data_IF_571390506167
#
_entry.id   IF_571390506167
#
_cell.length_a   1.000
_cell.length_b   1.000
_cell.length_c   1.000
_cell.angle_alpha   90.00
_cell.angle_beta   90.00
_cell.angle_gamma   90.00
#
_symmetry.space_group_name_H-M   'P 1'
#
loop_
_entity.id
_entity.type
_entity.pdbx_description
1 polymer ?
#
# COMPACT_ATOMS: atom_id res chain seq x y z
N UNK A 1 -9.90 -66.39 29.24
CA UNK A 1 -10.66 -64.93 28.11
C UNK A 1 -10.29 -63.98 28.54
N UNK A 2 -9.26 -63.08 28.50
CA UNK A 2 -9.15 -61.51 28.43
C UNK A 2 -8.33 -60.62 27.44
N UNK A 3 -8.54 -60.18 26.59
CA UNK A 3 -7.93 -59.47 25.37
C UNK A 3 -8.79 -58.30 24.98
N UNK A 4 -8.62 -57.43 25.99
CA UNK A 4 -9.22 -55.65 25.77
C UNK A 4 -7.89 -55.00 25.15
N UNK A 5 -7.70 -55.36 24.00
CA UNK A 5 -6.91 -54.41 23.12
C UNK A 5 -7.55 -53.21 22.99
N UNK A 6 -7.50 -51.85 23.23
CA UNK A 6 -7.95 -50.45 22.82
C UNK A 6 -7.33 -50.22 21.59
N UNK A 7 -8.21 -50.30 20.69
CA UNK A 7 -7.83 -49.56 19.18
C UNK A 7 -7.80 -47.45 19.15
N UNK A 8 -6.53 -47.26 19.43
CA UNK A 8 -6.42 -46.18 19.66
C UNK A 8 -6.15 -45.52 17.93
N UNK A 9 -7.04 -45.18 18.06
CA UNK A 9 -7.62 -44.25 16.32
C UNK A 9 -6.34 -43.50 15.82
N UNK A 10 -5.04 -44.02 15.01
CA UNK A 10 -4.13 -43.04 14.76
C UNK A 10 -4.81 -41.80 13.67
N UNK A 11 -5.80 -41.49 13.49
CA UNK A 11 -5.92 -40.94 12.53
C UNK A 11 -6.60 -38.78 12.78
N UNK A 12 -6.86 -39.17 14.01
CA UNK A 12 -7.27 -37.74 14.64
C UNK A 12 -5.92 -36.82 14.66
N UNK A 13 -4.87 -37.31 14.52
CA UNK A 13 -3.60 -36.40 15.28
C UNK A 13 -3.26 -35.71 13.58
N UNK A 14 -3.77 -35.92 12.60
CA UNK A 14 -3.06 -35.49 10.99
C UNK A 14 -4.04 -33.86 10.68
N UNK A 15 -5.10 -33.91 11.45
CA UNK A 15 -6.08 -33.01 10.88
C UNK A 15 -5.88 -31.91 11.74
N UNK A 16 -5.25 -31.97 13.30
CA UNK A 16 -5.08 -31.19 14.22
C UNK A 16 -4.25 -30.03 13.62
N UNK A 17 -2.70 -30.50 13.28
CA UNK A 17 -1.16 -30.28 12.97
C UNK A 17 -1.45 -29.55 11.92
N UNK A 18 -2.43 -29.79 10.83
CA UNK A 18 -2.90 -29.16 9.67
C UNK A 18 -3.67 -27.67 10.20
N UNK A 19 -4.42 -27.62 10.92
CA UNK A 19 -5.01 -26.65 11.78
C UNK A 19 -4.41 -25.60 12.66
N UNK A 20 -3.44 -26.41 13.03
CA UNK A 20 -2.56 -25.67 13.87
C UNK A 20 -1.34 -24.98 12.94
N UNK A 21 -0.94 -25.45 12.23
CA UNK A 21 0.26 -24.82 11.22
C UNK A 21 -0.42 -23.65 10.13
N UNK A 22 -1.91 -23.60 10.21
CA UNK A 22 -2.16 -22.81 9.09
C UNK A 22 -2.90 -21.67 10.35
N UNK A 23 -2.98 -21.69 11.73
CA UNK A 23 -3.39 -20.69 12.17
C UNK A 23 -1.85 -20.49 13.14
N UNK A 24 -1.03 -20.90 12.89
CA UNK A 24 0.23 -20.13 12.96
C UNK A 24 0.83 -19.19 11.93
N UNK A 25 0.49 -19.68 10.56
CA UNK A 25 0.79 -19.15 9.58
C UNK A 25 -0.01 -18.03 9.37
N UNK A 26 -1.11 -17.85 9.72
CA UNK A 26 -2.30 -16.45 9.28
C UNK A 26 -1.30 -15.41 11.12
N UNK A 27 -1.19 -16.24 11.99
CA UNK A 27 -0.66 -14.92 12.88
C UNK A 27 0.54 -14.63 12.43
N UNK A 28 1.22 -14.82 11.60
CA UNK A 28 2.70 -14.49 10.99
C UNK A 28 2.02 -13.80 10.68
N UNK A 29 1.22 -13.77 9.17
CA UNK A 29 1.19 -13.11 8.52
C UNK A 29 0.03 -11.32 9.24
N UNK A 30 -0.78 -11.88 10.04
CA UNK A 30 -1.23 -10.91 10.65
C UNK A 30 -0.31 -9.95 11.41
N UNK A 31 1.14 -10.81 12.23
CA UNK A 31 2.11 -9.26 12.45
C UNK A 31 2.87 -9.10 11.57
N UNK A 32 2.92 -9.11 10.44
CA UNK A 32 3.45 -8.66 9.37
C UNK A 32 2.53 -7.64 8.72
N UNK A 33 1.46 -7.84 8.47
CA UNK A 33 0.39 -6.59 8.27
C UNK A 33 0.60 -5.60 9.36
N UNK A 34 0.49 -5.62 10.77
CA UNK A 34 -0.05 -5.04 11.94
C UNK A 34 1.82 -4.12 11.92
N UNK A 35 2.99 -4.46 11.67
CA UNK A 35 4.27 -3.80 11.29
C UNK A 35 3.85 -3.12 9.76
N UNK A 36 3.93 -3.53 8.50
CA UNK A 36 3.24 -2.37 7.92
C UNK A 36 2.20 -1.07 7.84
N UNK A 37 1.38 -1.75 9.34
CA UNK A 37 0.31 -0.65 9.24
C UNK A 37 0.70 0.07 10.00
N UNK A 38 1.78 -0.09 10.80
CA UNK A 38 1.82 0.56 12.40
C UNK A 38 3.57 1.71 11.43
N UNK A 39 3.81 1.14 10.39
CA UNK A 39 5.41 2.08 9.62
C UNK A 39 4.54 2.93 8.90
N UNK A 40 3.43 2.43 7.76
CA UNK A 40 2.51 3.89 7.58
C UNK A 40 2.11 4.52 8.32
N UNK A 41 1.20 4.65 9.90
CA UNK A 41 1.11 5.35 10.44
C UNK A 41 2.19 6.48 10.97
N UNK A 42 3.35 5.64 11.73
CA UNK A 42 4.21 6.50 11.47
C UNK A 42 4.60 7.82 10.14
N UNK A 43 4.62 7.27 8.89
CA UNK A 43 4.73 8.25 7.81
C UNK A 43 3.76 9.03 8.01
N UNK A 44 2.71 9.10 7.89
CA UNK A 44 1.56 9.98 8.08
C UNK A 44 1.54 10.78 9.15
N UNK A 45 1.79 10.41 10.35
CA UNK A 45 2.13 11.51 11.09
C UNK A 45 2.93 12.26 11.34
N UNK A 46 4.10 11.63 10.63
CA UNK A 46 5.62 12.66 10.17
C UNK A 46 5.32 13.70 9.40
N UNK A 47 4.46 13.26 8.65
CA UNK A 47 3.96 14.30 7.33
C UNK A 47 3.36 15.10 8.00
N UNK A 48 1.63 14.64 8.26
CA UNK A 48 1.29 15.71 9.61
C UNK A 48 1.77 17.11 10.11
N UNK A 49 2.92 16.53 10.89
CA UNK A 49 3.46 17.82 11.16
C UNK A 49 4.19 18.95 10.71
N UNK A 50 4.58 18.78 9.22
CA UNK A 50 4.91 19.49 8.08
C UNK A 50 3.97 20.68 8.03
N UNK A 51 2.86 19.68 8.31
CA UNK A 51 1.73 21.44 7.31
C UNK A 51 1.65 22.44 8.88
N UNK A 52 1.23 23.32 8.40
CA UNK A 52 1.19 24.16 8.99
C UNK A 52 -0.11 24.32 10.05
N UNK A 53 0.19 24.03 11.42
CA UNK A 53 -1.27 24.44 12.09
C UNK A 53 -2.37 24.87 11.70
N UNK A 54 -3.43 24.32 11.28
CA UNK A 54 -4.64 25.20 10.79
C UNK A 54 -5.31 26.21 11.90
N UNK A 55 -4.52 26.04 13.16
CA UNK A 55 -5.07 27.50 13.92
C UNK A 55 -4.28 29.05 14.12
N UNK A 56 -4.43 29.89 13.90
CA UNK A 56 -4.31 31.48 14.08
C UNK A 56 -3.37 31.64 15.50
N UNK A 57 -3.07 32.51 15.39
CA UNK A 57 -1.73 33.46 16.12
C UNK A 57 -0.84 33.17 17.37
N UNK A 58 -0.67 32.07 17.02
CA UNK A 58 0.38 31.49 17.96
C UNK A 58 2.29 31.43 17.19
N UNK A 59 3.36 31.78 17.08
CA UNK A 59 4.03 31.60 16.78
C UNK A 59 4.57 30.23 16.30
N UNK A 60 4.61 29.34 15.19
CA UNK A 60 4.45 28.56 14.86
C UNK A 60 5.85 27.84 14.69
N UNK A 61 6.80 27.70 16.04
CA UNK A 61 8.04 27.17 15.80
C UNK A 61 8.05 25.73 14.67
N UNK A 62 8.57 26.05 13.44
CA UNK A 62 8.57 24.88 12.25
C UNK A 62 9.44 23.85 13.27
N UNK A 63 8.77 22.81 13.74
CA UNK A 63 9.12 21.10 14.57
C UNK A 63 8.47 20.17 14.20
N UNK A 64 9.23 19.98 12.82
CA UNK A 64 9.36 18.95 12.57
C UNK A 64 8.83 18.00 11.38
N UNK A 65 8.62 16.85 10.89
CA UNK A 65 8.47 16.30 9.86
C UNK A 65 9.33 15.98 8.63
N UNK A 66 8.76 15.48 7.37
CA UNK A 66 9.66 15.54 5.94
C UNK A 66 10.21 17.23 5.98
N UNK A 67 11.48 16.91 5.89
CA UNK A 67 12.14 18.01 4.72
C UNK A 67 12.13 18.12 3.25
N UNK A 68 11.61 17.14 2.54
CA UNK A 68 11.86 16.81 1.39
C UNK A 68 10.67 15.92 1.05
N UNK A 69 10.24 15.43 -0.66
CA UNK A 69 9.49 14.07 -1.17
C UNK A 69 10.90 13.22 -0.98
N UNK A 70 11.96 13.19 -1.48
CA UNK A 70 12.92 11.98 -1.33
C UNK A 70 13.24 11.43 0.10
N UNK A 71 12.66 12.53 1.11
CA UNK A 71 13.34 12.07 2.64
C UNK A 71 11.89 10.77 2.59
N UNK A 72 10.48 11.45 2.82
CA UNK A 72 9.00 10.93 2.69
C UNK A 72 9.20 9.54 1.84
N UNK A 73 9.76 9.44 0.71
CA UNK A 73 10.04 8.41 -0.31
C UNK A 73 10.77 7.09 0.54
N UNK A 74 11.96 7.49 0.89
CA UNK A 74 12.55 6.31 1.49
C UNK A 74 12.14 5.68 2.86
N UNK A 75 10.84 6.25 3.64
CA UNK A 75 10.28 5.93 4.63
C UNK A 75 8.77 4.94 3.77
N UNK A 76 8.22 5.09 3.04
CA UNK A 76 7.19 5.22 2.24
C UNK A 76 7.42 4.07 1.37
N UNK A 77 8.05 4.23 0.01
CA UNK A 77 8.45 2.96 -0.75
C UNK A 77 8.31 1.43 -0.51
N UNK A 78 9.10 1.78 0.77
CA UNK A 78 9.38 -0.15 1.31
C UNK A 78 7.93 -0.26 2.25
N UNK A 79 7.07 0.27 2.51
CA UNK A 79 5.73 0.08 2.86
C UNK A 79 5.32 -0.41 2.04
N UNK A 80 4.92 0.20 0.58
CA UNK A 80 4.14 -0.28 -0.87
C UNK A 80 4.95 -1.44 -1.20
N UNK A 81 6.20 -1.80 -1.16
CA UNK A 81 6.84 -2.99 -1.84
C UNK A 81 6.27 -4.17 -0.63
N UNK A 82 6.55 -4.25 0.58
CA UNK A 82 5.87 -5.34 1.21
C UNK A 82 4.75 -5.28 1.19
N UNK A 83 3.63 -4.33 0.87
CA UNK A 83 2.31 -4.37 0.87
C UNK A 83 1.70 -5.18 -0.36
N UNK A 84 2.22 -5.06 -1.66
CA UNK A 84 2.07 -6.07 -3.02
C UNK A 84 2.07 -6.97 -2.70
N UNK A 85 2.84 -7.87 -1.61
CA UNK A 85 3.26 -9.03 -1.46
C UNK A 85 2.00 -9.94 -0.62
N UNK A 86 1.35 -8.70 0.22
CA UNK A 86 0.06 -8.87 1.22
C UNK A 86 -0.96 -10.03 0.34
N UNK A 87 -2.19 -10.97 1.15
CA UNK A 87 -3.36 -11.34 0.85
C UNK A 87 -3.96 -10.47 0.02
N UNK A 88 -4.34 -9.73 0.70
CA UNK A 88 -5.08 -8.71 0.46
C UNK A 88 -5.06 -7.08 0.57
N UNK A 89 -3.88 -6.76 -0.85
CA UNK A 89 -3.03 -5.51 -0.80
C UNK A 89 -4.30 -4.23 -1.15
N UNK A 90 -5.31 -4.24 -1.88
CA UNK A 90 -6.00 -3.46 -3.01
C UNK A 90 -6.27 -2.20 -2.14
N UNK A 91 -6.91 -2.79 -0.87
CA UNK A 91 -7.54 -1.31 0.21
C UNK A 91 -6.10 -0.78 0.42
N UNK A 92 -5.23 -1.61 0.93
CA UNK A 92 -3.85 -0.56 1.32
C UNK A 92 -3.80 -0.10 0.44
N UNK A 93 -3.33 -0.53 -0.88
CA UNK A 93 -2.62 0.22 -2.17
C UNK A 93 -3.16 1.80 -2.56
N UNK A 94 -4.61 1.32 -2.35
CA UNK A 94 -5.33 2.63 -2.98
C UNK A 94 -5.47 3.81 -1.96
N UNK A 95 -5.34 3.40 -0.36
CA UNK A 95 -4.88 4.36 0.35
C UNK A 95 -3.61 5.09 0.25
N UNK A 96 -2.42 4.58 0.33
CA UNK A 96 -1.33 4.73 -0.32
C UNK A 96 -0.73 5.44 -1.45
N UNK A 97 -2.11 5.48 -3.04
CA UNK A 97 -1.86 5.55 -3.35
C UNK A 97 -2.42 7.02 -3.61
N UNK A 98 -3.71 7.36 -2.60
CA UNK A 98 -4.19 8.79 -2.37
C UNK A 98 -3.48 9.50 -1.91
N UNK A 99 -2.85 8.63 -0.62
CA UNK A 99 -1.82 9.79 0.38
C UNK A 99 -0.48 10.25 -0.92
N UNK A 100 -0.50 9.32 -1.72
CA UNK A 100 1.15 9.77 -2.27
C UNK A 100 0.94 10.87 -2.74
N UNK A 101 -0.28 11.07 -3.52
CA UNK A 101 -0.91 12.25 -4.21
C UNK A 101 -0.71 13.61 -3.41
N UNK A 102 -1.40 13.31 -2.29
CA UNK A 102 -1.57 14.84 -1.36
C UNK A 102 0.31 14.85 -0.99
N UNK A 103 1.23 14.06 -0.82
CA UNK A 103 2.41 14.43 -0.64
C UNK A 103 2.89 14.98 -2.01
N UNK A 104 2.75 14.33 -3.11
CA UNK A 104 3.37 15.35 -4.06
C UNK A 104 2.93 16.86 -4.20
N UNK A 105 0.91 16.98 -3.70
CA UNK A 105 0.77 18.50 -3.91
C UNK A 105 1.66 19.32 -2.71
N UNK A 106 2.28 18.84 -1.80
CA UNK A 106 2.75 19.33 -0.76
C UNK A 106 4.33 19.87 -0.65
N UNK A 107 4.76 18.65 -1.64
CA UNK A 107 6.22 19.61 -1.73
C UNK A 107 6.21 19.69 -3.39
N UNK A 108 5.28 20.20 -4.03
CA UNK A 108 5.33 20.37 -5.29
C UNK A 108 6.45 21.49 -5.52
N UNK A 109 6.89 22.26 -4.76
CA UNK A 109 7.60 23.35 -4.76
C UNK A 109 9.21 23.23 -4.39
N UNK A 110 9.38 21.72 -3.98
CA UNK A 110 10.94 21.73 -3.45
C UNK A 110 11.37 20.35 -4.06
N UNK A 111 10.34 19.51 -4.72
CA UNK A 111 10.95 18.76 -5.51
C UNK A 111 11.43 18.70 -7.01
N UNK A 112 11.80 17.75 -7.33
CA UNK A 112 12.67 17.56 -8.98
C UNK A 112 12.11 16.95 -9.35
N UNK A 113 11.81 17.26 -10.88
CA UNK A 113 10.65 16.71 -11.95
C UNK A 113 10.70 15.41 -11.98
N UNK A 114 12.45 14.78 -12.13
CA UNK A 114 12.76 13.45 -12.21
C UNK A 114 12.75 12.73 -11.21
N UNK A 115 12.15 13.52 -9.73
CA UNK A 115 12.43 12.32 -8.84
C UNK A 115 10.44 12.31 -8.94
N UNK A 116 9.98 12.79 -8.84
CA UNK A 116 8.54 12.77 -9.21
C UNK A 116 8.24 11.85 -10.00
N UNK A 117 8.93 11.64 -10.90
CA UNK A 117 8.93 10.64 -12.27
C UNK A 117 9.04 9.63 -11.84
N UNK A 118 10.16 9.56 -10.90
CA UNK A 118 10.59 7.93 -10.48
C UNK A 118 9.56 7.31 -9.73
N UNK A 119 9.10 7.91 -8.95
CA UNK A 119 7.94 7.86 -8.01
C UNK A 119 6.99 7.12 -8.21
N UNK A 120 6.11 8.04 -9.08
CA UNK A 120 4.93 7.78 -10.06
C UNK A 120 5.54 6.10 -11.02
N UNK A 121 6.37 5.99 -11.52
CA UNK A 121 7.22 4.78 -12.20
C UNK A 121 6.63 3.73 -10.92
N UNK A 122 7.24 3.86 -10.07
CA UNK A 122 7.56 2.83 -8.83
C UNK A 122 5.79 2.94 -8.56
N UNK A 123 5.03 3.42 -8.16
CA UNK A 123 3.72 3.01 -8.02
C UNK A 123 3.26 2.75 -8.95
N UNK A 124 3.45 2.83 -10.57
CA UNK A 124 2.96 2.35 -11.72
C UNK A 124 3.26 0.92 -11.32
N UNK A 125 4.84 -0.03 -11.01
CA UNK A 125 5.26 -0.79 -11.43
C UNK A 125 4.37 -2.06 -9.89
N UNK A 126 4.28 -0.60 -9.14
CA UNK A 126 3.06 -1.65 -7.67
C UNK A 126 1.80 -2.11 -7.81
N UNK A 127 1.25 -1.15 -8.71
CA UNK A 127 -0.16 -1.67 -9.24
C UNK A 127 -0.53 -2.59 -9.99
N UNK A 128 0.78 -2.79 -11.08
CA UNK A 128 1.16 -3.57 -12.11
C UNK A 128 1.12 -4.65 -11.72
N UNK A 129 1.90 -5.00 -10.29
CA UNK A 129 1.88 -6.21 -10.14
C UNK A 129 1.23 -6.83 -9.41
N UNK A 130 0.17 -5.56 -8.74
CA UNK A 130 -1.19 -6.66 -7.64
C UNK A 130 -2.25 -7.20 -8.62
N UNK A 131 -2.31 -5.52 -10.08
CA UNK A 131 -3.40 -6.28 -11.12
C UNK A 131 -3.05 -7.61 -11.55
N UNK A 132 -1.46 -8.31 -11.89
CA UNK A 132 -1.23 -9.49 -12.19
C UNK A 132 -1.50 -10.57 -11.13
N UNK A 133 -1.51 -10.29 -10.55
CA UNK A 133 -1.14 -11.54 -8.58
C UNK A 133 -2.65 -11.67 -8.45
N UNK A 134 -3.39 -10.52 -8.64
CA UNK A 134 -4.85 -10.26 -8.02
C UNK A 134 -5.50 -10.55 -9.17
N UNK A 135 -6.84 -10.60 -8.52
CA UNK A 135 -7.93 -11.00 -9.19
C UNK A 135 -9.03 -9.52 -9.19
N UNK A 136 -9.03 -8.36 -8.93
CA UNK A 136 -9.39 -7.48 -8.89
C UNK A 136 -11.45 -7.64 -8.79
N UNK A 137 -12.09 -7.12 -8.01
CA UNK A 137 -13.45 -7.04 -8.45
C UNK A 137 -13.89 -6.31 -9.37
N UNK A 138 -14.90 -6.01 -10.43
CA UNK A 138 -15.06 -4.31 -11.26
C UNK A 138 -15.26 -3.62 -10.24
N UNK A 139 -15.77 -3.75 -9.05
CA UNK A 139 -15.85 -2.04 -8.13
C UNK A 139 -14.01 -1.94 -7.46
N UNK A 140 -13.53 -2.73 -7.26
CA UNK A 140 -12.13 -2.87 -6.96
C UNK A 140 -11.10 -1.89 -8.68
N UNK A 141 -11.76 -2.59 -9.33
CA UNK A 141 -10.82 -1.46 -10.83
C UNK A 141 -11.65 -0.68 -11.01
N UNK A 142 -13.14 -0.34 -10.81
CA UNK A 142 -13.05 1.64 -11.24
C UNK A 142 -12.39 2.48 -9.86
N UNK A 143 -12.62 1.62 -8.52
CA UNK A 143 -11.15 2.53 -7.78
C UNK A 143 -9.99 2.35 -8.20
N UNK A 144 -8.86 1.36 -8.43
CA UNK A 144 -8.07 1.64 -8.78
C UNK A 144 -8.11 2.90 -10.15
N UNK A 145 -8.81 2.63 -11.31
CA UNK A 145 -8.99 3.15 -12.24
C UNK A 145 -9.15 4.60 -11.78
N UNK A 146 -10.01 5.25 -11.00
CA UNK A 146 -10.27 6.34 -10.48
C UNK A 146 -8.93 7.15 -10.27
N UNK A 147 -8.19 6.32 -8.76
CA UNK A 147 -7.23 6.74 -8.16
C UNK A 147 -6.06 7.27 -8.71
N UNK A 148 -5.83 6.36 -10.07
CA UNK A 148 -4.89 6.83 -11.18
C UNK A 148 -5.00 7.61 -11.61
N UNK A 149 -6.33 7.79 -12.17
CA UNK A 149 -6.47 8.99 -13.04
C UNK A 149 -6.48 10.30 -12.12
N UNK A 150 -7.06 10.23 -10.52
CA UNK A 150 -6.78 11.58 -10.32
C UNK A 150 -5.76 11.83 -9.97
N UNK A 151 -4.65 10.76 -9.62
CA UNK A 151 -2.94 10.76 -9.77
C UNK A 151 -2.03 11.48 -11.31
N UNK A 152 -2.71 11.32 -12.80
CA UNK A 152 -2.31 11.73 -13.68
C UNK A 152 -2.48 13.26 -13.71
N UNK A 153 -4.22 13.78 -13.15
CA UNK A 153 -4.05 14.69 -12.92
C UNK A 153 -3.69 15.83 -12.63
N UNK A 154 -2.68 15.39 -11.46
CA UNK A 154 -1.74 15.49 -10.12
C UNK A 154 -0.06 16.15 -10.72
N UNK A 155 -0.48 14.88 -11.72
CA UNK A 155 1.01 14.65 -12.61
C UNK A 155 0.94 15.76 -13.47
N UNK A 156 -0.02 15.74 -14.52
CA UNK A 156 0.32 17.12 -15.11
C UNK A 156 0.74 18.36 -14.66
N UNK A 157 -0.26 18.87 -13.38
CA UNK A 157 -0.17 20.15 -13.10
C UNK A 157 1.75 20.34 -12.18
N UNK A 158 2.19 19.16 -12.25
CA UNK A 158 3.83 19.19 -11.95
C UNK A 158 4.50 19.20 -13.44
N UNK A 159 3.99 19.31 -14.84
CA UNK A 159 4.18 18.68 -16.04
C UNK A 159 5.06 17.70 -16.19
N UNK A 160 4.90 16.38 -15.57
CA UNK A 160 4.43 14.88 -16.50
C UNK A 160 3.54 14.94 -16.83
N UNK A 161 3.99 14.38 -18.76
CA UNK A 161 2.84 13.92 -19.35
C UNK A 161 1.85 13.12 -19.43
N UNK A 162 2.81 11.80 -18.68
CA UNK A 162 2.08 10.30 -18.60
C UNK A 162 2.89 9.49 -17.28
N UNK A 163 1.54 9.50 -16.36
CA UNK A 163 2.58 8.30 -15.40
C UNK A 163 0.85 7.25 -15.21
N UNK A 164 1.57 5.99 -14.70
CA UNK A 164 0.72 5.06 -14.56
C UNK A 164 0.45 4.35 -15.74
N UNK A 165 1.03 4.19 -17.08
CA UNK A 165 0.58 3.99 -18.55
C UNK A 165 0.00 2.19 -18.35
N UNK A 166 0.92 1.86 -17.46
CA UNK A 166 0.72 0.18 -17.54
C UNK A 166 -0.62 -0.20 -16.62
N UNK A 167 -0.58 0.22 -15.13
CA UNK A 167 -1.53 0.13 -14.74
C UNK A 167 -2.97 0.54 -15.16
N UNK A 168 -3.26 1.43 -15.44
CA UNK A 168 -4.11 2.26 -16.09
C UNK A 168 -4.69 1.06 -17.39
N UNK A 169 -4.12 0.70 -18.24
CA UNK A 169 -3.96 -0.13 -19.26
C UNK A 169 -4.91 -1.30 -18.58
N UNK A 170 -4.27 -1.92 -17.96
CA UNK A 170 -4.38 -3.18 -17.07
C UNK A 170 -5.45 -3.71 -16.59
N UNK A 171 -6.08 -2.24 -15.47
CA UNK A 171 -7.30 -1.81 -15.05
C UNK A 171 -8.39 -1.68 -15.85
N UNK A 172 -8.17 -1.11 -16.97
CA UNK A 172 -9.06 -0.68 -17.84
C UNK A 172 -9.63 -1.82 -19.16
N UNK A 173 -8.83 -2.35 -19.47
CA UNK A 173 -8.65 -3.72 -20.02
C UNK A 173 -10.05 -4.70 -20.33
N UNK A 174 -10.47 -4.87 -19.06
CA UNK A 174 -12.27 -5.32 -18.81
C UNK A 174 -13.40 -4.45 -18.86
N UNK A 175 -13.29 -3.35 -19.42
CA UNK A 175 -14.70 -2.30 -19.48
C UNK A 175 -14.87 -2.64 -20.78
N UNK A 176 -14.21 -3.28 -21.71
CA UNK A 176 -13.85 -3.20 -23.59
C UNK A 176 -14.79 -4.39 -23.92
N UNK A 177 -15.17 -5.52 -23.27
CA UNK A 177 -15.91 -6.50 -23.24
C UNK A 177 -17.29 -6.79 -22.75
#
# INVERSE_FOLDING_TARGET
>A
MDSGGGFLDETSTHTDTNAALSAQQEHIEQRHIDKIDEAYVNITRKFRKRLPPVVVDVVAEKVGGYESLPELWQDFAPVILATIHLKSPIQRLLNYTGDFHEFCDAFKEDTDLHEYKEYFDAMDFAWTRVLKDKSPTKTDKVRIVNVLRDGQDRASQLGLQEVYPHATDMADDDFDE
#
